data_IF_136297223052
#
_entry.id   IF_136297223052
#
_cell.length_a   1.000
_cell.length_b   1.000
_cell.length_c   1.000
_cell.angle_alpha   90.00
_cell.angle_beta   90.00
_cell.angle_gamma   90.00
#
_symmetry.space_group_name_H-M   'P 1'
#
loop_
_entity.id
_entity.type
_entity.pdbx_description
1 polymer ?
#
# COMPACT_ATOMS: atom_id res chain seq x y z
N UNK A 1 -8.71 9.19 17.77
CA UNK A 1 -7.67 9.83 17.17
C UNK A 1 -7.69 9.08 15.49
N UNK A 2 -6.70 7.97 15.76
CA UNK A 2 -6.92 7.48 14.35
C UNK A 2 -7.95 7.64 13.00
N UNK A 3 -9.19 7.74 13.89
CA UNK A 3 -10.14 8.17 12.17
C UNK A 3 -10.00 9.31 12.03
N UNK A 4 -9.83 10.25 12.84
CA UNK A 4 -9.65 12.00 12.30
C UNK A 4 -8.46 11.61 11.17
N UNK A 5 -7.02 11.06 11.31
CA UNK A 5 -6.12 10.82 10.77
C UNK A 5 -5.94 9.93 9.75
N UNK A 6 -7.00 9.53 9.34
CA UNK A 6 -7.63 8.55 8.02
C UNK A 6 -8.23 9.59 7.44
N UNK A 7 -9.41 9.99 7.94
CA UNK A 7 -10.03 11.34 7.35
C UNK A 7 -9.61 12.47 6.42
N UNK A 8 -8.36 12.71 7.28
CA UNK A 8 -7.58 13.55 7.04
C UNK A 8 -7.06 13.28 5.50
N UNK A 9 -6.33 11.73 5.54
CA UNK A 9 -5.53 11.06 4.27
C UNK A 9 -6.77 11.16 3.28
N UNK A 10 -8.11 11.05 3.81
CA UNK A 10 -9.03 10.86 2.16
C UNK A 10 -8.97 12.32 1.91
N UNK A 11 -9.51 13.56 2.99
CA UNK A 11 -9.59 14.90 1.87
C UNK A 11 -8.17 15.26 1.79
N UNK A 12 -7.18 14.73 2.25
CA UNK A 12 -5.92 15.34 1.10
C UNK A 12 -5.39 14.46 0.06
N UNK A 13 -6.49 13.29 -0.33
CA UNK A 13 -6.41 12.79 -1.85
C UNK A 13 -7.63 13.64 -2.78
N UNK A 14 -8.55 13.47 -1.88
CA UNK A 14 -9.84 14.13 -2.74
C UNK A 14 -9.38 15.90 -2.72
N UNK A 15 -8.58 16.85 -2.10
CA UNK A 15 -8.00 17.98 -2.26
C UNK A 15 -7.06 18.08 -3.44
N UNK A 16 -6.02 16.69 -3.54
CA UNK A 16 -5.49 16.66 -4.71
C UNK A 16 -5.78 16.63 -5.92
N UNK A 17 -6.94 15.62 -5.75
CA UNK A 17 -7.33 15.02 -7.06
C UNK A 17 -8.55 16.12 -7.23
N UNK A 18 -8.94 17.69 -6.49
CA UNK A 18 -9.82 18.53 -7.10
C UNK A 18 -9.74 19.49 -8.34
N UNK A 19 -9.74 19.41 -9.55
CA UNK A 19 -9.61 20.50 -10.64
C UNK A 19 -8.30 20.22 -10.86
N UNK A 20 -8.24 19.76 -12.17
CA UNK A 20 -6.98 19.94 -12.98
C UNK A 20 -6.78 21.18 -13.79
N UNK A 21 -5.43 21.64 -13.68
CA UNK A 21 -5.13 23.00 -15.35
C UNK A 21 -4.96 23.91 -15.13
N UNK A 22 -5.11 24.54 -14.09
CA UNK A 22 -5.03 26.15 -13.84
C UNK A 22 -3.70 25.98 -12.90
N UNK A 23 -2.94 27.14 -13.56
CA UNK A 23 -1.64 27.47 -12.84
C UNK A 23 -1.77 28.56 -11.85
N UNK A 24 -3.30 28.16 -11.12
CA UNK A 24 -3.49 29.22 -9.88
C UNK A 24 -2.87 28.44 -9.09
N UNK A 25 -3.28 29.78 -7.98
CA UNK A 25 -2.91 29.70 -6.19
C UNK A 25 -3.01 28.27 -5.60
N UNK A 26 -4.19 27.64 -6.11
CA UNK A 26 -4.75 26.72 -5.62
C UNK A 26 -3.72 25.68 -6.18
N UNK A 27 -3.33 25.25 -7.38
CA UNK A 27 -2.50 24.26 -7.30
C UNK A 27 -1.21 23.80 -6.84
N UNK A 28 -0.26 25.38 -6.80
CA UNK A 28 0.62 25.69 -5.67
C UNK A 28 0.64 25.20 -4.34
N UNK A 29 -0.51 25.46 -3.87
CA UNK A 29 -1.23 25.46 -2.79
C UNK A 29 -0.91 23.67 -2.19
N UNK A 30 -2.04 22.99 -3.06
CA UNK A 30 -1.98 21.77 -3.60
C UNK A 30 -0.36 20.91 -3.14
N UNK A 31 0.66 21.29 -4.45
CA UNK A 31 1.96 20.97 -4.59
C UNK A 31 2.43 21.29 -3.09
N UNK A 32 2.47 22.27 -1.86
CA UNK A 32 3.03 22.53 -0.71
C UNK A 32 2.42 21.74 0.16
N UNK A 33 1.41 21.37 0.34
CA UNK A 33 0.46 21.03 1.17
C UNK A 33 0.87 19.21 1.30
N UNK A 34 1.22 18.54 -0.05
CA UNK A 34 0.84 16.99 -0.18
C UNK A 34 2.35 16.95 0.16
N UNK A 35 3.42 17.32 -0.68
CA UNK A 35 4.92 17.60 -0.21
C UNK A 35 4.91 17.98 1.54
N UNK A 36 4.67 18.71 1.70
CA UNK A 36 5.02 19.12 3.56
C UNK A 36 3.74 17.86 4.41
N UNK A 37 3.20 17.31 3.78
CA UNK A 37 2.88 16.56 4.79
C UNK A 37 2.99 14.96 4.68
N UNK A 38 3.61 14.61 3.48
CA UNK A 38 3.95 13.38 2.85
C UNK A 38 4.66 12.36 3.80
N UNK A 39 6.16 12.99 4.46
CA UNK A 39 7.16 12.46 5.72
C UNK A 39 6.40 12.68 6.87
N UNK A 40 5.53 13.24 7.00
CA UNK A 40 4.67 13.36 8.51
C UNK A 40 4.05 12.30 8.67
N UNK A 41 2.98 11.84 7.47
CA UNK A 41 2.40 10.51 7.00
C UNK A 41 2.71 9.34 6.89
N UNK A 42 4.47 9.13 6.40
CA UNK A 42 5.08 8.39 6.18
C UNK A 42 5.29 7.38 7.60
N UNK A 43 6.08 8.52 7.96
CA UNK A 43 6.70 8.65 9.64
C UNK A 43 5.78 7.71 10.78
N UNK A 44 4.66 8.78 10.67
CA UNK A 44 3.34 8.47 11.57
C UNK A 44 2.76 6.93 11.35
N UNK A 45 2.52 6.34 10.09
CA UNK A 45 2.34 5.20 9.37
C UNK A 45 3.16 4.44 9.90
N UNK A 46 4.17 4.39 9.46
CA UNK A 46 5.70 3.42 10.00
C UNK A 46 6.27 3.18 11.52
N UNK A 47 5.79 3.93 11.90
CA UNK A 47 5.90 3.88 13.33
C UNK A 47 4.84 3.19 13.90
N UNK A 48 3.68 3.83 14.11
CA UNK A 48 2.25 3.15 14.59
C UNK A 48 2.08 1.79 14.10
N UNK A 49 2.04 1.56 12.99
CA UNK A 49 2.31 -0.11 12.57
C UNK A 49 3.11 -1.23 13.31
N UNK A 50 4.57 -0.17 13.18
CA UNK A 50 5.38 -1.11 14.19
C UNK A 50 5.16 -1.53 15.54
N UNK A 51 4.69 -0.17 16.46
CA UNK A 51 4.28 -0.49 17.67
C UNK A 51 2.79 -0.46 18.16
N UNK A 52 2.11 -0.17 17.21
CA UNK A 52 0.46 -0.44 17.42
C UNK A 52 0.45 -1.70 18.02
N UNK A 53 -0.47 -2.59 19.35
CA UNK A 53 -0.53 -3.26 20.22
C UNK A 53 -1.43 -4.64 18.09
N UNK A 54 -1.38 -5.91 18.61
CA UNK A 54 -2.05 -6.58 17.22
C UNK A 54 -3.60 -7.07 18.31
N UNK A 55 -3.69 -5.79 18.82
CA UNK A 55 -5.03 -6.08 19.25
C UNK A 55 -6.17 -6.11 18.37
N UNK A 56 -7.68 -5.74 18.49
CA UNK A 56 -8.80 -5.33 17.50
C UNK A 56 -8.94 -4.13 16.70
N UNK A 57 -8.21 -3.15 17.28
CA UNK A 57 -7.93 -1.85 17.24
C UNK A 57 -6.59 -1.77 16.13
N UNK A 58 -6.02 -2.50 15.63
CA UNK A 58 -5.02 -2.84 14.97
C UNK A 58 -5.92 -2.58 13.37
N UNK A 59 -6.84 -3.09 13.30
CA UNK A 59 -7.73 -2.43 12.51
C UNK A 59 -7.73 -1.35 11.59
N UNK A 60 -7.88 -0.61 12.73
CA UNK A 60 -7.80 1.24 12.10
C UNK A 60 -6.62 1.79 11.59
N UNK A 61 -6.09 1.17 12.16
CA UNK A 61 -4.02 1.59 11.45
C UNK A 61 -4.02 1.28 10.53
N UNK A 62 -4.19 -0.03 9.96
CA UNK A 62 -4.16 -1.08 9.03
C UNK A 62 -5.32 -0.24 7.81
N UNK A 63 -6.13 -0.03 8.25
CA UNK A 63 -7.11 0.98 7.18
C UNK A 63 -6.88 1.94 6.47
N UNK A 64 -5.88 3.08 7.74
CA UNK A 64 -5.53 4.43 7.44
C UNK A 64 -4.46 4.29 6.52
N UNK A 65 -3.39 3.50 6.55
CA UNK A 65 -2.73 3.10 5.79
C UNK A 65 -2.77 2.71 4.24
N UNK A 66 -3.87 1.81 4.31
CA UNK A 66 -4.51 1.20 3.02
C UNK A 66 -5.07 2.82 2.50
N UNK A 67 -6.06 3.29 3.79
CA UNK A 67 -6.57 4.71 2.57
C UNK A 67 -5.60 5.51 2.00
N UNK A 68 -4.32 5.88 2.30
CA UNK A 68 -3.29 6.68 2.42
C UNK A 68 -2.32 6.16 0.63
N UNK A 69 -2.22 4.80 0.59
CA UNK A 69 -1.41 4.37 -0.75
C UNK A 69 -2.50 4.49 -1.37
N UNK A 70 -3.83 4.58 -2.03
CA UNK A 70 -4.69 4.47 -2.85
C UNK A 70 -5.35 5.91 -3.18
N UNK A 71 -4.82 6.88 -3.69
CA UNK A 71 -5.79 8.34 -3.75
C UNK A 71 -5.90 7.66 -5.02
N UNK A 72 -6.63 6.88 -6.29
CA UNK A 72 -6.99 7.03 -6.89
C UNK A 72 -8.76 6.58 -6.42
N UNK A 73 -9.00 6.18 -5.17
CA UNK A 73 -10.30 5.68 -4.63
C UNK A 73 -10.80 7.15 -4.46
N UNK A 74 -9.98 8.13 -4.40
CA UNK A 74 -10.55 9.63 -4.23
C UNK A 74 -10.96 10.37 -5.32
N UNK A 75 -10.98 10.23 -6.63
CA UNK A 75 -11.13 11.17 -7.91
C UNK A 75 -12.45 11.59 -8.05
N UNK A 76 -13.53 10.79 -7.96
CA UNK A 76 -14.83 11.09 -8.09
C UNK A 76 -15.85 11.92 -6.41
N UNK A 77 -15.13 12.83 -6.45
CA UNK A 77 -15.88 14.11 -5.08
C UNK A 77 -17.52 14.09 -5.80
N UNK A 78 -18.06 14.41 -7.19
CA UNK A 78 -19.40 14.42 -7.96
C UNK A 78 -19.99 12.86 -7.16
N UNK A 79 -19.77 12.27 -7.92
CA UNK A 79 -20.62 10.76 -7.78
C UNK A 79 -20.85 10.80 -6.33
N UNK A 80 -19.93 11.07 -5.25
CA UNK A 80 -20.79 10.40 -3.85
C UNK A 80 -22.13 11.12 -3.19
N UNK A 81 -21.78 12.47 -3.96
CA UNK A 81 -22.90 13.49 -3.30
C UNK A 81 -24.13 13.09 -4.36
N UNK A 82 -24.15 12.45 -5.35
CA UNK A 82 -25.02 12.20 -5.91
C UNK A 82 -25.60 10.77 -6.05
N UNK A 83 -25.15 10.09 -5.19
CA UNK A 83 -25.66 8.71 -4.95
C UNK A 83 -27.18 8.68 -3.59
N UNK A 84 -28.52 8.32 -4.41
CA UNK A 84 -29.25 8.26 -3.19
C UNK A 84 -29.44 7.14 -2.33
N UNK A 85 -28.65 6.15 -2.07
CA UNK A 85 -28.43 5.48 -1.53
C UNK A 85 -27.44 4.70 -0.84
N UNK A 86 -27.05 4.44 0.70
CA UNK A 86 -25.94 3.85 1.61
C UNK A 86 -26.20 2.70 1.91
N UNK A 87 -26.25 1.88 0.69
CA UNK A 87 -26.60 0.59 0.71
C UNK A 87 -25.58 -0.24 -0.69
N UNK A 88 -24.68 0.09 -1.05
CA UNK A 88 -23.39 -0.57 -2.22
C UNK A 88 -22.48 -0.12 -1.86
N UNK A 89 -21.70 -0.68 -1.03
CA UNK A 89 -20.01 0.24 -0.38
C UNK A 89 -19.82 -1.45 -1.13
N UNK A 90 -20.50 -2.18 -1.96
CA UNK A 90 -19.71 -3.98 -1.75
C UNK A 90 -19.77 -4.13 -3.54
N UNK A 91 -19.11 -3.25 -3.77
CA UNK A 91 -18.29 -3.93 -5.30
C UNK A 91 -17.48 -1.93 -5.83
N UNK A 92 -16.48 -1.96 -4.91
CA UNK A 92 -15.50 -1.35 -5.69
C UNK A 92 -14.77 -2.94 -6.75
N UNK A 93 -15.08 -2.77 -8.13
CA UNK A 93 -14.88 -3.70 -8.85
C UNK A 93 -13.19 -3.48 -8.91
N UNK A 94 -12.58 -4.37 -9.37
CA UNK A 94 -11.16 -4.00 -9.42
C UNK A 94 -10.73 -3.49 -10.48
N UNK A 95 -10.77 -1.73 -9.97
CA UNK A 95 -10.35 -0.98 -11.01
C UNK A 95 -9.16 -1.24 -11.44
N UNK A 96 -8.60 -1.85 -12.60
CA UNK A 96 -7.33 -1.70 -13.22
C UNK A 96 -6.60 0.39 -12.85
N UNK A 97 -5.86 0.16 -12.09
CA UNK A 97 -5.10 1.60 -11.71
C UNK A 97 -4.19 2.13 -13.09
N UNK A 98 -4.77 3.39 -13.25
CA UNK A 98 -4.43 3.87 -14.57
C UNK A 98 -2.85 4.57 -14.42
N UNK A 99 -1.93 4.60 -15.19
CA UNK A 99 -0.66 4.94 -15.00
C UNK A 99 -0.10 6.04 -14.84
N UNK A 100 -1.14 6.75 -14.77
CA UNK A 100 -0.59 8.29 -14.42
C UNK A 100 -0.41 8.74 -12.80
N UNK A 101 -0.66 7.54 -12.19
CA UNK A 101 -0.68 7.36 -10.81
C UNK A 101 0.96 6.65 -10.46
N UNK A 102 1.99 6.67 -11.53
CA UNK A 102 3.49 6.20 -11.02
C UNK A 102 4.27 7.28 -10.84
N UNK A 103 3.92 8.25 -11.04
CA UNK A 103 4.72 9.51 -10.09
C UNK A 103 4.04 9.45 -8.93
N UNK A 104 2.88 9.32 -8.51
CA UNK A 104 2.54 9.32 -6.64
C UNK A 104 3.15 8.15 -5.98
N UNK A 105 3.04 7.07 -6.34
CA UNK A 105 3.85 5.39 -6.63
C UNK A 105 5.24 6.15 -5.81
N UNK A 106 5.96 6.40 -7.08
CA UNK A 106 7.56 6.74 -6.86
C UNK A 106 7.75 7.71 -6.12
N UNK A 107 6.74 8.83 -5.64
CA UNK A 107 6.96 9.45 -4.00
C UNK A 107 6.77 8.90 -3.41
N UNK A 108 5.77 7.84 -3.04
CA UNK A 108 5.45 7.09 -2.04
C UNK A 108 5.57 5.39 -1.79
N UNK A 109 6.98 5.34 -2.43
CA UNK A 109 7.42 3.78 -2.48
C UNK A 109 7.59 3.16 -1.28
N UNK A 110 8.66 3.94 -0.29
CA UNK A 110 8.49 2.92 1.26
C UNK A 110 7.02 2.82 1.74
N UNK A 111 6.27 3.81 1.46
CA UNK A 111 4.84 3.36 2.02
C UNK A 111 4.47 2.10 1.51
N UNK A 112 4.73 2.20 0.27
CA UNK A 112 4.25 0.43 -0.37
C UNK A 112 5.01 -0.82 0.31
N UNK A 113 6.45 -0.50 -0.01
CA UNK A 113 7.41 -1.52 -0.03
C UNK A 113 7.70 -2.00 1.84
N UNK A 114 8.42 -0.76 2.10
CA UNK A 114 8.62 -0.95 3.77
C UNK A 114 7.81 -1.06 4.56
N UNK A 115 6.56 -0.74 4.61
CA UNK A 115 5.33 -0.96 5.31
C UNK A 115 4.61 -2.42 5.32
N UNK A 116 4.66 -2.64 4.10
CA UNK A 116 4.34 -4.09 3.25
C UNK A 116 5.52 -5.17 4.30
N UNK A 117 6.25 -4.95 4.10
CA UNK A 117 7.52 -6.07 4.76
C UNK A 117 7.65 -5.89 6.49
N UNK A 118 7.21 -4.64 7.28
CA UNK A 118 7.15 -4.24 8.42
C UNK A 118 5.66 -5.44 8.80
N UNK A 119 4.71 -5.28 7.70
CA UNK A 119 3.81 -6.24 8.21
C UNK A 119 3.64 -7.61 8.24
N UNK A 120 4.90 -8.25 7.47
CA UNK A 120 4.66 -9.41 7.09
C UNK A 120 5.31 -10.19 8.72
N UNK A 121 6.17 -10.03 9.48
CA UNK A 121 6.39 -10.35 10.72
C UNK A 121 5.34 -10.58 11.84
N UNK A 122 4.34 -8.79 11.44
CA UNK A 122 3.17 -8.93 12.40
C UNK A 122 2.12 -9.83 12.49
N UNK A 123 1.92 -10.02 10.39
CA UNK A 123 0.54 -11.32 10.63
C UNK A 123 1.20 -12.78 10.93
N UNK A 124 2.64 -12.90 10.67
CA UNK A 124 3.04 -14.28 11.26
C UNK A 124 2.71 -14.68 12.81
N UNK A 125 2.30 -13.58 13.63
CA UNK A 125 2.21 -13.75 15.13
C UNK A 125 0.59 -13.43 15.31
N UNK A 126 -0.30 -13.16 14.21
CA UNK A 126 -2.08 -13.68 14.23
C UNK A 126 -2.37 -15.01 14.19
N UNK A 127 -3.23 -15.10 15.24
CA UNK A 127 -4.16 -16.24 14.63
C UNK A 127 -4.70 -15.61 13.08
N UNK A 128 -4.75 -16.76 12.22
CA UNK A 128 -5.43 -16.05 11.05
C UNK A 128 -6.17 -16.68 11.03
N UNK A 129 -6.52 -17.89 11.59
CA UNK A 129 -8.14 -18.73 11.72
C UNK A 129 -9.30 -17.84 11.75
N UNK A 130 -8.68 -16.96 12.89
CA UNK A 130 -10.08 -16.17 13.31
C UNK A 130 -10.70 -14.75 12.04
N UNK A 131 -11.77 -14.77 12.24
CA UNK A 131 -12.57 -14.32 10.52
C UNK A 131 -11.68 -12.75 10.92
N UNK A 132 -11.38 -11.97 11.76
CA UNK A 132 -10.79 -10.74 11.98
C UNK A 132 -9.80 -10.93 11.63
N UNK A 133 -8.93 -11.35 11.73
CA UNK A 133 -7.72 -11.07 11.29
C UNK A 133 -7.43 -12.18 9.47
N UNK A 134 -7.80 -12.94 9.26
CA UNK A 134 -8.28 -13.35 8.05
C UNK A 134 -8.71 -11.97 7.06
N UNK A 135 -9.45 -11.37 7.52
CA UNK A 135 -10.07 -10.22 7.14
C UNK A 135 -9.23 -9.04 6.62
N UNK A 136 -8.50 -9.04 7.86
CA UNK A 136 -7.49 -7.71 7.43
C UNK A 136 -6.39 -8.08 6.56
N UNK A 137 -6.07 -9.80 6.72
CA UNK A 137 -4.84 -9.82 5.89
C UNK A 137 -5.76 -9.45 4.18
N UNK A 138 -6.93 -10.29 4.13
CA UNK A 138 -7.46 -10.02 3.00
C UNK A 138 -7.97 -8.62 2.33
N UNK A 139 -7.67 -7.86 3.35
CA UNK A 139 -7.85 -6.22 2.83
C UNK A 139 -6.45 -5.93 2.18
N UNK A 140 -5.58 -6.01 2.68
CA UNK A 140 -4.34 -5.70 1.97
C UNK A 140 -3.81 -6.98 0.72
N UNK A 141 -4.55 -8.31 0.74
CA UNK A 141 -3.72 -8.61 -0.59
C UNK A 141 -5.12 -8.25 -1.16
N UNK A 142 -6.58 -7.93 -1.16
CA UNK A 142 -7.14 -7.18 -2.42
C UNK A 142 -6.61 -5.88 -2.72
N UNK A 143 -5.44 -4.55 -2.07
CA UNK A 143 -5.27 -3.81 -2.54
C UNK A 143 -3.83 -4.19 -3.47
N UNK A 144 -2.72 -5.40 -2.95
CA UNK A 144 -1.62 -5.21 -4.04
C UNK A 144 -2.44 -6.44 -4.97
N UNK A 145 -3.40 -6.98 -4.84
CA UNK A 145 -4.00 -7.49 -6.36
C UNK A 145 -4.27 -6.49 -7.32
N UNK A 146 -4.76 -5.48 -6.76
CA UNK A 146 -5.33 -4.00 -8.00
C UNK A 146 -4.68 -4.34 -9.38
N UNK A 147 -5.18 -5.03 -10.29
CA UNK A 147 -4.23 -4.63 -11.60
C UNK A 147 -3.70 -3.50 -12.25
N UNK A 148 -1.90 -3.60 -12.67
CA UNK A 148 -0.97 -2.58 -12.67
C UNK A 148 -0.33 -1.76 -11.41
N UNK A 149 -1.16 -2.03 -10.32
CA UNK A 149 -0.17 -1.75 -9.05
C UNK A 149 1.03 -2.38 -9.13
N UNK A 150 1.39 -3.71 -9.19
CA UNK A 150 2.39 -4.58 -9.13
C UNK A 150 3.65 -3.82 -9.69
N UNK A 151 3.13 -4.04 -11.16
CA UNK A 151 3.78 -3.66 -12.44
C UNK A 151 4.53 -2.15 -12.28
N UNK A 152 3.48 -0.94 -11.71
CA UNK A 152 4.41 0.52 -11.69
C UNK A 152 5.20 0.30 -10.31
N UNK A 153 4.79 -0.82 -9.20
CA UNK A 153 5.96 -0.67 -8.05
C UNK A 153 6.84 -1.02 -8.67
N UNK A 154 7.16 -2.52 -9.32
CA UNK A 154 8.37 -3.10 -9.92
C UNK A 154 9.02 -2.11 -10.71
N UNK A 155 8.55 -1.33 -11.68
CA UNK A 155 9.15 -0.31 -12.59
C UNK A 155 9.67 1.06 -11.99
N UNK A 156 9.06 1.38 -10.79
CA UNK A 156 9.88 2.42 -9.74
C UNK A 156 11.16 1.41 -9.38
N UNK A 157 10.89 0.09 -8.47
CA UNK A 157 11.85 -0.49 -7.82
C UNK A 157 12.80 -0.72 -8.64
N UNK A 158 13.05 -1.22 -10.05
CA UNK A 158 13.53 -0.99 -10.64
C UNK A 158 14.51 -0.38 -10.82
N UNK A 159 14.25 0.53 -11.12
CA UNK A 159 15.27 1.76 -11.21
C UNK A 159 16.50 2.10 -9.97
N UNK A 160 16.21 1.89 -8.73
CA UNK A 160 17.22 1.53 -7.60
C UNK A 160 18.15 0.89 -8.11
N UNK A 161 18.12 -0.43 -9.28
CA UNK A 161 19.24 -1.10 -9.28
C UNK A 161 20.23 -1.27 -10.25
N UNK A 162 19.22 0.22 -11.40
CA UNK A 162 20.43 0.47 -12.84
C UNK A 162 22.11 0.94 -12.22
N UNK A 163 22.09 1.55 -10.89
CA UNK A 163 23.15 2.35 -10.80
C UNK A 163 24.52 1.56 -10.22
N UNK A 164 24.10 0.34 -10.26
CA UNK A 164 25.04 -0.81 -9.72
C UNK A 164 26.34 -1.40 -10.97
N UNK A 165 25.32 -1.30 -12.09
CA UNK A 165 25.84 -1.88 -13.36
C UNK A 165 26.31 -0.67 -14.60
N UNK A 166 26.27 0.83 -14.11
CA UNK A 166 26.49 2.32 -14.62
C UNK A 166 28.16 2.68 -14.86
N UNK A 167 29.25 0.99 -14.37
CA UNK A 167 30.60 1.34 -14.74
C UNK A 167 30.90 0.60 -15.98
N UNK A 168 30.19 0.50 -17.18
CA UNK A 168 30.46 -0.26 -18.23
C UNK A 168 29.53 0.89 -18.84
N UNK A 169 30.75 1.55 -20.36
CA UNK A 169 29.73 2.35 -21.72
C UNK A 169 29.60 1.36 -22.26
N UNK A 170 28.27 0.96 -22.56
CA UNK A 170 27.41 0.78 -23.56
C UNK A 170 26.54 1.76 -24.27
N UNK A 171 27.06 1.85 -25.46
CA UNK A 171 26.11 2.26 -26.98
C UNK A 171 25.02 1.57 -26.82
N UNK A 172 23.73 2.57 -26.98
CA UNK A 172 22.52 2.59 -27.54
C UNK A 172 21.68 3.33 -27.59
N UNK A 173 21.43 4.44 -28.32
CA UNK A 173 20.60 5.52 -28.73
C UNK A 173 19.27 5.03 -28.66
N UNK A 174 18.60 4.02 -28.01
CA UNK A 174 17.13 3.08 -27.44
C UNK A 174 16.44 3.94 -26.14
N UNK A 175 15.83 4.85 -26.50
CA UNK A 175 15.17 5.49 -25.61
C UNK A 175 14.93 6.34 -24.35
N UNK A 176 15.95 7.89 -24.70
CA UNK A 176 16.10 8.90 -23.58
C UNK A 176 15.24 9.13 -22.96
N UNK A 177 13.84 9.21 -23.37
CA UNK A 177 12.72 9.85 -22.74
C UNK A 177 12.86 8.49 -21.19
N UNK A 178 12.47 7.51 -21.53
CA UNK A 178 12.50 6.12 -20.51
C UNK A 178 13.53 6.32 -19.62
N UNK A 179 14.84 6.20 -20.25
CA UNK A 179 15.86 6.63 -19.20
C UNK A 179 16.05 8.00 -18.37
N UNK A 180 15.70 8.93 -18.85
CA UNK A 180 15.39 10.41 -17.93
C UNK A 180 14.25 10.11 -16.65
N UNK A 181 13.03 9.48 -17.21
CA UNK A 181 12.27 9.50 -16.23
C UNK A 181 12.48 8.22 -15.12
N UNK A 182 13.58 6.85 -15.48
CA UNK A 182 14.27 6.30 -14.83
C UNK A 182 14.94 7.19 -13.49
N UNK A 183 15.75 7.99 -13.94
CA UNK A 183 16.33 8.54 -13.55
C UNK A 183 16.70 9.65 -12.82
N UNK A 184 15.24 10.12 -12.96
CA UNK A 184 14.04 11.03 -12.16
C UNK A 184 13.46 10.26 -10.44
N UNK A 185 12.77 8.97 -11.33
CA UNK A 185 12.39 8.28 -9.62
C UNK A 185 13.25 7.70 -8.94
N UNK A 186 14.72 7.07 -9.77
CA UNK A 186 16.26 6.64 -8.86
C UNK A 186 16.56 7.83 -7.73
N UNK A 187 16.91 9.18 -8.53
CA UNK A 187 16.86 9.87 -7.65
C UNK A 187 16.48 11.07 -6.01
N UNK A 188 14.76 10.84 -6.90
CA UNK A 188 13.77 10.72 -5.92
C UNK A 188 13.61 9.63 -4.50
N UNK A 189 13.86 8.87 -5.43
CA UNK A 189 13.49 7.64 -4.06
C UNK A 189 14.81 7.33 -3.60
N UNK A 190 16.00 7.62 -3.76
CA UNK A 190 16.84 7.30 -2.67
C UNK A 190 17.05 9.13 -2.05
N UNK A 191 16.65 9.37 -2.28
CA UNK A 191 16.46 11.12 -1.61
C UNK A 191 15.69 11.03 -0.34
N UNK A 192 14.22 10.20 -0.86
CA UNK A 192 13.09 9.98 0.52
C UNK A 192 13.53 8.77 1.69
N UNK A 193 14.59 8.17 0.71
CA UNK A 193 15.52 7.30 1.71
C UNK A 193 16.16 7.71 2.87
N UNK A 194 16.77 8.34 2.30
CA UNK A 194 17.48 9.44 3.01
C UNK A 194 17.02 10.17 4.26
N UNK A 195 15.86 11.07 3.90
CA UNK A 195 15.23 11.93 4.33
C UNK A 195 14.35 11.44 5.54
N UNK A 196 13.48 10.06 5.36
CA UNK A 196 12.82 9.12 5.64
C UNK A 196 12.88 8.11 6.59
N UNK A 197 14.49 7.93 6.02
CA UNK A 197 14.85 6.48 7.00
C UNK A 197 16.47 6.89 7.20
N UNK A 198 17.25 8.00 6.81
CA UNK A 198 18.21 8.05 7.40
C UNK A 198 19.38 7.58 6.33
N UNK A 199 20.92 7.99 6.61
CA UNK A 199 21.67 7.52 5.89
C UNK A 199 22.00 5.97 5.95
N UNK A 200 21.73 5.68 7.32
CA UNK A 200 22.45 3.82 7.44
C UNK A 200 21.18 3.10 7.11
N UNK A 201 20.03 3.57 6.51
CA UNK A 201 18.96 2.62 5.88
C UNK A 201 19.27 1.82 4.60
N UNK A 202 19.33 0.46 4.67
CA UNK A 202 19.24 -0.35 3.48
C UNK A 202 17.89 -0.66 2.88
N UNK A 203 17.71 -0.32 1.60
CA UNK A 203 16.52 -0.32 1.18
C UNK A 203 16.44 -2.18 0.75
N UNK A 204 15.62 -2.25 0.90
CA UNK A 204 15.26 -4.11 0.23
C UNK A 204 14.42 -4.24 -0.49
N UNK A 205 14.46 -4.74 -1.70
CA UNK A 205 13.15 -4.27 -2.73
C UNK A 205 11.92 -5.33 -2.24
N UNK A 206 11.05 -5.01 -2.66
CA UNK A 206 9.40 -5.80 -2.16
C UNK A 206 9.28 -7.31 -3.10
N UNK A 207 9.88 -7.38 -4.55
CA UNK A 207 10.38 -7.81 -5.26
C UNK A 207 11.44 -8.74 -5.52
N UNK A 208 12.02 -8.30 -4.45
CA UNK A 208 13.61 -9.07 -4.33
C UNK A 208 13.53 -10.10 -3.84
N UNK A 209 14.47 -11.13 -3.89
CA UNK A 209 14.62 -12.74 -3.44
C UNK A 209 14.29 -12.94 -1.84
N UNK A 210 14.87 -11.96 -0.99
CA UNK A 210 14.28 -11.91 0.51
C UNK A 210 13.04 -12.04 0.92
N UNK A 211 12.42 -10.94 -0.26
CA UNK A 211 11.21 -10.50 0.68
C UNK A 211 10.17 -11.88 -0.34
N UNK A 212 10.09 -12.17 -1.17
CA UNK A 212 9.74 -13.30 -2.07
C UNK A 212 9.82 -14.54 -1.40
N UNK A 213 10.78 -15.12 -0.80
CA UNK A 213 10.47 -16.08 0.14
C UNK A 213 10.04 -15.78 1.17
N UNK A 214 10.31 -14.76 1.77
CA UNK A 214 9.18 -14.32 3.00
C UNK A 214 8.26 -14.73 2.91
N UNK A 215 7.77 -14.09 1.64
CA UNK A 215 6.02 -14.41 1.27
C UNK A 215 5.90 -15.69 1.24
N UNK A 216 6.56 -16.16 0.30
CA UNK A 216 6.30 -17.87 0.21
C UNK A 216 6.33 -18.76 1.76
N UNK A 217 6.96 -18.46 2.58
CA UNK A 217 6.89 -19.16 3.84
C UNK A 217 5.79 -18.47 4.49
N UNK A 218 5.35 -17.30 4.76
CA UNK A 218 3.84 -16.63 4.92
C UNK A 218 2.82 -16.98 4.07
N UNK A 219 2.78 -18.08 3.00
CA UNK A 219 1.49 -18.50 2.07
C UNK A 219 1.62 -19.81 3.12
N UNK A 220 2.53 -20.87 3.26
CA UNK A 220 2.76 -22.09 4.29
C UNK A 220 1.54 -21.56 5.33
N UNK A 221 1.70 -20.94 6.11
CA UNK A 221 1.08 -20.35 7.22
C UNK A 221 -0.41 -19.97 6.98
N UNK A 222 -0.32 -18.80 6.05
CA UNK A 222 -2.11 -18.63 5.46
C UNK A 222 -2.60 -20.41 4.90
N UNK A 223 -1.81 -21.27 4.87
CA UNK A 223 -2.70 -22.24 4.22
C UNK A 223 -2.64 -23.53 5.45
N UNK A 224 -2.16 -23.49 6.85
CA UNK A 224 -2.38 -23.76 7.46
C UNK A 224 -3.33 -23.35 8.36
N UNK A 225 -3.76 -22.24 8.13
CA UNK A 225 -4.80 -21.47 9.35
C UNK A 225 -6.07 -21.66 8.28
N UNK A 226 -6.15 -21.67 7.45
CA UNK A 226 -7.59 -22.12 6.59
C UNK A 226 -7.68 -23.84 6.78
N UNK A 227 -6.89 -24.67 6.97
CA UNK A 227 -7.11 -26.02 6.99
C UNK A 227 -7.64 -25.95 8.33
N UNK A 228 -6.89 -25.57 9.47
CA UNK A 228 -7.07 -24.96 10.93
C UNK A 228 -8.82 -24.59 11.27
N UNK A 229 -9.59 -23.56 10.58
CA UNK A 229 -10.56 -22.80 10.11
C UNK A 229 -11.81 -23.85 9.41
N UNK A 230 -11.32 -24.30 8.69
CA UNK A 230 -12.41 -25.56 8.26
C UNK A 230 -12.61 -26.71 9.41
N UNK A 231 -11.36 -27.24 9.62
CA UNK A 231 -11.90 -28.40 10.82
C UNK A 231 -12.39 -27.99 11.73
N UNK A 232 -11.96 -26.70 12.13
CA UNK A 232 -13.02 -25.80 13.27
C UNK A 232 -14.49 -25.91 12.71
N UNK A 233 -14.56 -25.32 11.55
CA UNK A 233 -16.50 -25.52 11.30
C UNK A 233 -16.90 -26.44 11.50
N UNK A 234 -16.23 -27.97 10.77
CA UNK A 234 -16.53 -29.22 10.80
C UNK A 234 -16.46 -29.62 12.09
N UNK A 235 -16.13 -29.47 12.78
CA UNK A 235 -16.24 -29.69 14.55
C UNK A 235 -17.77 -29.19 14.99
N UNK A 236 -17.60 -27.69 14.79
CA UNK A 236 -19.12 -26.51 15.20
C UNK A 236 -20.19 -27.15 14.63
N UNK A 237 -20.41 -27.97 13.63
CA UNK A 237 -21.50 -28.54 12.89
C UNK A 237 -21.57 -29.98 13.48
N UNK A 238 -20.59 -30.52 13.65
CA UNK A 238 -21.24 -31.86 14.56
C UNK A 238 -21.39 -31.68 15.90
N UNK A 239 -21.54 -31.13 16.68
CA UNK A 239 -21.41 -30.46 18.14
C UNK A 239 -23.13 -30.38 17.72
N UNK A 240 -23.40 -29.26 16.80
CA UNK A 240 -24.28 -28.34 16.88
C UNK A 240 -25.92 -29.71 16.21
N UNK A 241 -25.25 -30.49 15.24
CA UNK A 241 -25.96 -31.68 15.00
C UNK A 241 -26.57 -32.86 16.33
N UNK A 242 -24.97 -32.76 17.19
CA UNK A 242 -25.41 -33.63 18.50
C UNK A 242 -26.40 -32.85 19.00
N UNK A 243 -26.78 -31.83 19.29
CA UNK A 243 -26.94 -31.00 20.54
C UNK A 243 -28.87 -30.73 20.28
N UNK A 244 -29.34 -31.18 18.89
CA UNK A 244 -30.39 -31.06 17.53
C UNK A 244 -31.33 -31.86 17.72
N UNK A 245 -30.68 -33.16 18.19
CA UNK A 245 -31.06 -35.02 18.36
C UNK A 245 -31.62 -35.26 19.61
#
# INVERSE_FOLDING_TARGET
>A
HIRVVRNLIKHLHYFANSILGDMSAMDELKRIILLSSQAKMYGFLRHTIHHWPLDSSFRLILETWLSYIQPWRYVDWRHRNMRPFPGRENEERVRTIDHRWINFIAENLLSYTVIFRQLLPRFKRLELATPKNSHMLFRITKVFSQPNLNNMLMEVERCLDDVSVQGLPNDSNLSQEASHQGHKWNAMVRQQVLELEGPGFQYKPMFGPDTISEVFQFMILIQRANETAHNLLIHLETEARKQSS
#
